data_IF_799033710138
#
_entry.id   IF_799033710138
#
_cell.length_a   1.000
_cell.length_b   1.000
_cell.length_c   1.000
_cell.angle_alpha   90.00
_cell.angle_beta   90.00
_cell.angle_gamma   90.00
#
_symmetry.space_group_name_H-M   'P 1'
#
loop_
_entity.id
_entity.type
_entity.pdbx_description
1 polymer ?
#
# COMPACT_ATOMS: atom_id res chain seq x y z
N UNK A 1 3.68 15.44 -3.45
CA UNK A 1 3.05 14.20 -3.49
C UNK A 1 3.73 13.53 -3.53
N UNK A 2 4.17 12.27 -2.63
CA UNK A 2 5.22 10.81 -3.29
C UNK A 2 3.94 9.93 -3.56
N UNK A 3 4.10 9.76 -4.82
CA UNK A 3 3.19 8.46 -5.25
C UNK A 3 4.09 7.62 -5.68
N UNK A 4 4.05 6.24 -5.80
CA UNK A 4 5.02 5.11 -6.00
C UNK A 4 4.88 4.60 -7.72
N UNK A 5 5.59 4.88 -8.21
CA UNK A 5 5.51 4.48 -9.94
C UNK A 5 5.13 2.94 -9.74
N UNK A 6 3.88 2.61 -10.63
CA UNK A 6 3.69 1.33 -11.63
C UNK A 6 4.16 1.31 -12.57
N UNK A 7 4.62 -0.13 -13.39
CA UNK A 7 4.77 -0.64 -14.34
C UNK A 7 4.58 -2.05 -14.24
N UNK A 8 3.94 -2.29 -15.21
CA UNK A 8 3.72 -3.59 -15.50
C UNK A 8 4.01 -4.64 -16.64
N UNK A 9 3.96 -5.77 -17.25
CA UNK A 9 5.82 -6.32 -18.39
C UNK A 9 3.90 -6.91 -19.19
N UNK A 10 3.08 -6.94 -18.94
CA UNK A 10 2.09 -7.18 -20.01
C UNK A 10 0.80 -5.88 -20.00
N UNK A 11 0.19 -5.60 -21.75
CA UNK A 11 -1.12 -5.12 -21.55
C UNK A 11 -2.05 -5.56 -20.61
N UNK A 12 -2.63 -4.14 -20.47
CA UNK A 12 -3.57 -4.14 -18.82
C UNK A 12 -5.07 -3.56 -20.26
N UNK A 13 -6.02 -4.26 -19.27
CA UNK A 13 -7.28 -3.62 -19.41
C UNK A 13 -7.38 -2.29 -19.50
N UNK A 14 -8.79 -1.91 -20.46
CA UNK A 14 -8.92 -0.30 -20.74
C UNK A 14 -9.22 -0.34 -18.67
N UNK A 15 -8.93 0.88 -18.06
CA UNK A 15 -9.61 1.26 -16.86
C UNK A 15 -8.93 0.45 -15.85
N UNK A 16 -8.16 -0.69 -15.70
CA UNK A 16 -7.70 -1.80 -14.87
C UNK A 16 -6.32 -1.97 -14.86
N UNK A 17 -5.74 -0.37 -14.59
CA UNK A 17 -4.07 -0.45 -14.57
C UNK A 17 -3.18 -0.56 -13.24
N UNK A 18 -2.43 -0.61 -13.40
CA UNK A 18 -1.18 -1.24 -12.08
C UNK A 18 -1.62 -0.35 -11.05
N UNK A 19 -1.63 1.17 -11.18
CA UNK A 19 -1.85 2.47 -10.66
C UNK A 19 -3.16 1.69 -9.75
N UNK A 20 -4.21 1.53 -10.29
CA UNK A 20 -5.40 1.52 -9.34
C UNK A 20 -5.07 0.52 -8.24
N UNK A 21 -3.95 0.13 -8.01
CA UNK A 21 -3.78 -1.06 -6.75
C UNK A 21 -3.36 -0.25 -5.65
N UNK A 22 -2.94 1.45 -5.96
CA UNK A 22 -2.73 1.70 -4.59
C UNK A 22 -3.99 2.69 -4.42
N UNK A 23 -5.07 2.72 -5.19
CA UNK A 23 -6.40 3.43 -4.82
C UNK A 23 -7.23 2.65 -3.27
N UNK A 24 -8.24 3.71 -3.43
CA UNK A 24 -9.02 3.45 -2.22
C UNK A 24 -10.10 2.52 -2.48
N UNK A 25 -10.23 1.66 -1.17
CA UNK A 25 -11.05 0.15 -1.25
C UNK A 25 -12.58 0.17 -1.66
N UNK A 26 -13.03 1.15 -1.79
CA UNK A 26 -14.37 1.65 -2.33
C UNK A 26 -14.25 1.80 -3.69
N UNK A 27 -13.62 1.49 -4.40
CA UNK A 27 -13.78 1.88 -5.84
C UNK A 27 -13.69 0.27 -6.25
N UNK A 28 -14.34 -0.20 -7.30
CA UNK A 28 -14.43 -1.75 -7.81
C UNK A 28 -13.13 -1.62 -8.93
N UNK A 29 -12.59 -0.87 -8.89
CA UNK A 29 -11.37 -0.52 -9.89
C UNK A 29 -9.70 -1.35 -8.99
N UNK A 30 -8.95 -2.13 -9.74
CA UNK A 30 -8.03 -2.74 -9.72
C UNK A 30 -7.13 -3.44 -10.54
N UNK A 31 -6.20 -4.33 -10.52
CA UNK A 31 -5.65 -4.36 -11.88
C UNK A 31 -6.00 -5.60 -12.48
N UNK A 32 -6.48 -5.81 -13.72
CA UNK A 32 -6.57 -7.35 -14.55
C UNK A 32 -6.20 -6.66 -16.31
N UNK A 33 -5.80 -7.77 -16.69
CA UNK A 33 -5.40 -8.35 -17.82
C UNK A 33 -6.06 -9.09 -18.49
N UNK A 34 -5.72 -8.66 -19.85
CA UNK A 34 -7.00 -9.85 -20.86
C UNK A 34 -6.67 -11.51 -20.09
N UNK A 35 -7.67 -12.39 -20.59
CA UNK A 35 -7.53 -13.46 -20.26
C UNK A 35 -6.32 -14.49 -21.34
N UNK A 36 -6.55 -13.84 -22.24
CA UNK A 36 -4.63 -14.33 -23.22
C UNK A 36 -3.67 -13.66 -22.93
N UNK A 37 -3.62 -13.26 -21.74
CA UNK A 37 -1.88 -12.69 -21.81
C UNK A 37 -0.95 -14.22 -21.18
N UNK A 38 -0.09 -14.40 -21.81
CA UNK A 38 0.70 -15.36 -21.39
C UNK A 38 1.57 -15.00 -19.69
N UNK A 39 1.19 -15.86 -19.05
CA UNK A 39 1.85 -16.03 -17.47
C UNK A 39 3.44 -16.53 -17.62
N UNK A 40 4.24 -15.40 -16.67
CA UNK A 40 3.94 -14.63 -15.30
C UNK A 40 3.98 -13.55 -15.75
N UNK A 41 3.08 -12.98 -15.10
CA UNK A 41 2.91 -11.39 -15.17
C UNK A 41 3.65 -10.79 -13.95
N UNK A 42 4.60 -9.76 -14.78
CA UNK A 42 5.09 -8.72 -13.59
C UNK A 42 4.64 -7.50 -13.09
N UNK A 43 4.29 -7.29 -12.25
CA UNK A 43 4.18 -5.59 -11.91
C UNK A 43 5.41 -5.18 -10.35
N UNK A 44 5.77 -3.95 -10.75
CA UNK A 44 6.66 -3.48 -10.52
C UNK A 44 6.49 -1.90 -9.72
N UNK A 45 6.68 -2.16 -8.50
CA UNK A 45 5.92 -0.94 -7.62
C UNK A 45 7.66 -0.45 -7.44
N UNK A 46 7.76 0.95 -7.67
CA UNK A 46 9.08 1.57 -7.16
C UNK A 46 8.37 2.92 -6.16
N UNK A 47 9.19 2.43 -4.71
CA UNK A 47 8.41 3.26 -3.68
C UNK A 47 9.28 4.86 -3.34
N UNK A 48 8.82 5.63 -2.86
CA UNK A 48 9.68 7.03 -2.61
C UNK A 48 10.73 6.99 -2.28
N UNK A 49 11.20 6.25 -1.27
CA UNK A 49 12.44 6.25 -0.44
C UNK A 49 12.45 4.90 0.08
N UNK A 50 13.37 4.18 0.60
CA UNK A 50 13.51 2.97 0.87
C UNK A 50 12.36 3.03 2.43
N UNK A 51 12.04 1.62 2.40
CA UNK A 51 11.08 1.30 3.61
C UNK A 51 11.46 -0.03 4.25
N UNK A 52 11.03 -0.23 5.53
CA UNK A 52 11.43 -1.70 6.34
C UNK A 52 10.17 -1.85 5.97
N UNK A 53 9.62 -3.11 5.59
CA UNK A 53 8.60 -3.56 5.30
C UNK A 53 8.02 -4.84 6.79
N UNK A 54 6.96 -4.47 6.76
CA UNK A 54 6.16 -5.33 8.28
C UNK A 54 5.17 -5.68 7.91
N UNK A 55 4.27 -5.18 6.86
CA UNK A 55 2.76 -5.85 6.63
C UNK A 55 2.53 -5.49 4.92
N UNK A 56 2.23 -6.58 4.49
CA UNK A 56 1.72 -6.26 2.78
C UNK A 56 0.49 -7.14 3.21
N UNK A 57 -0.51 -6.22 2.55
CA UNK A 57 -1.56 -7.24 2.15
C UNK A 57 -2.26 -6.72 0.76
N UNK A 58 -2.78 -7.95 -0.19
CA UNK A 58 -3.40 -7.30 -1.07
C UNK A 58 -4.83 -8.47 -1.15
N UNK A 59 -5.27 -8.43 -2.49
CA UNK A 59 -6.57 -9.19 -2.65
C UNK A 59 -6.68 -9.51 -4.04
N UNK A 60 -6.39 -10.68 -3.98
CA UNK A 60 -6.02 -12.07 -5.35
C UNK A 60 -7.68 -11.43 -5.86
N UNK A 61 -8.55 -11.18 -5.58
CA UNK A 61 -9.83 -11.26 -6.26
C UNK A 61 -10.56 -9.92 -7.10
N UNK A 62 -10.72 -9.79 -8.14
CA UNK A 62 -11.97 -8.66 -8.66
C UNK A 62 -13.44 -9.63 -9.39
N UNK A 63 -14.33 -9.63 -8.75
CA UNK A 63 -15.37 -9.99 -9.45
C UNK A 63 -15.02 -11.56 -9.16
N UNK A 64 -15.18 -12.09 -10.88
CA UNK A 64 -14.90 -13.52 -11.24
C UNK A 64 -13.63 -13.59 -11.32
N UNK A 65 -12.45 -12.57 -12.02
CA UNK A 65 -11.46 -12.38 -12.04
C UNK A 65 -10.40 -13.03 -10.46
N UNK A 66 -9.47 -13.70 -11.09
CA UNK A 66 -8.64 -14.71 -9.68
C UNK A 66 -7.04 -14.69 -10.43
N UNK A 67 -6.28 -14.31 -9.42
CA UNK A 67 -5.06 -14.75 -9.95
C UNK A 67 -4.68 -15.75 -7.86
N UNK A 68 -3.59 -17.06 -8.63
CA UNK A 68 -3.76 -18.19 -7.60
C UNK A 68 -2.64 -18.60 -7.22
N UNK A 69 -1.51 -18.21 -8.02
CA UNK A 69 0.03 -18.05 -7.52
C UNK A 69 0.35 -16.71 -7.78
N UNK A 70 0.46 -16.11 -6.68
CA UNK A 70 1.84 -14.97 -6.40
C UNK A 70 2.94 -15.47 -5.90
N UNK A 71 3.48 -14.57 -6.49
CA UNK A 71 4.99 -14.53 -5.49
C UNK A 71 5.24 -13.02 -5.61
N UNK A 72 6.26 -12.65 -4.43
CA UNK A 72 6.17 -11.17 -4.09
C UNK A 72 8.21 -11.43 -4.05
N UNK A 73 8.77 -10.29 -4.05
CA UNK A 73 9.78 -10.39 -4.28
C UNK A 73 10.12 -8.53 -4.03
N UNK A 74 11.52 -8.67 -3.50
CA UNK A 74 11.83 -6.66 -3.33
C UNK A 74 13.14 -6.81 -3.50
N UNK A 75 13.38 -5.39 -4.00
CA UNK A 75 14.65 -4.74 -4.46
C UNK A 75 15.36 -3.76 -3.40
N UNK A 76 16.47 -3.87 -3.29
CA UNK A 76 17.34 -3.12 -1.87
C UNK A 76 18.18 -2.19 -2.46
N UNK A 77 18.09 -1.62 -3.79
CA UNK A 77 18.39 -0.41 -4.36
C UNK A 77 18.31 0.53 -3.43
N UNK A 78 19.70 1.68 -2.95
CA UNK A 78 19.58 2.15 -2.58
C UNK A 78 19.13 3.98 -3.18
N UNK A 79 17.92 4.48 -2.70
CA UNK A 79 17.26 5.71 -3.08
C UNK A 79 18.11 6.68 -2.68
N UNK A 80 19.25 7.72 -3.49
CA UNK A 80 19.42 8.96 -3.13
C UNK A 80 18.74 9.97 -3.28
N UNK A 81 19.36 11.48 -2.80
CA UNK A 81 18.47 12.24 -3.39
C UNK A 81 17.90 12.53 -4.66
N UNK A 82 18.90 11.99 -5.37
CA UNK A 82 18.55 12.55 -6.93
C UNK A 82 18.00 11.40 -8.08
N UNK A 83 17.47 9.94 -7.11
CA UNK A 83 17.33 8.97 -8.14
C UNK A 83 15.87 8.89 -6.93
N UNK A 84 15.54 9.49 -5.70
CA UNK A 84 14.24 9.73 -4.96
C UNK A 84 13.54 10.44 -6.11
N UNK A 85 12.74 10.09 -6.25
CA UNK A 85 11.46 10.85 -7.07
C UNK A 85 10.89 12.10 -6.72
N UNK A 86 11.23 12.82 -5.63
CA UNK A 86 11.35 13.92 -4.75
C UNK A 86 10.86 15.22 -6.25
N UNK A 87 11.47 14.59 -7.39
CA UNK A 87 12.49 15.22 -9.01
C UNK A 87 11.28 15.26 -9.44
N UNK A 88 9.99 16.03 -9.17
CA UNK A 88 9.02 15.95 -10.16
C UNK A 88 9.66 17.08 -11.28
N UNK A 89 10.64 16.34 -12.09
CA UNK A 89 10.77 17.09 -13.65
C UNK A 89 10.75 16.14 -14.33
N UNK A 90 9.64 15.96 -15.52
CA UNK A 90 9.87 15.53 -16.77
C UNK A 90 10.56 14.63 -18.00
N UNK A 91 11.38 14.13 -17.50
CA UNK A 91 12.64 13.52 -17.81
C UNK A 91 12.50 12.11 -17.84
N UNK A 92 11.54 11.25 -18.79
CA UNK A 92 11.37 9.90 -19.07
C UNK A 92 13.06 8.98 -19.19
N UNK A 93 14.17 10.13 -18.86
CA UNK A 93 15.48 9.78 -19.14
C UNK A 93 16.50 8.79 -18.02
N UNK A 94 15.44 8.46 -16.59
CA UNK A 94 16.27 8.09 -15.51
C UNK A 94 15.38 6.34 -15.16
N UNK A 95 15.06 6.20 -16.98
CA UNK A 95 14.35 4.45 -16.57
C UNK A 95 15.58 3.55 -16.27
N UNK A 96 15.13 3.38 -14.95
CA UNK A 96 16.18 1.81 -14.50
C UNK A 96 15.92 0.86 -14.93
N UNK A 97 17.07 0.43 -15.72
CA UNK A 97 16.55 -0.89 -16.85
C UNK A 97 16.14 -1.85 -15.50
N UNK A 98 15.13 -2.24 -15.43
CA UNK A 98 14.44 -3.36 -14.84
C UNK A 98 14.84 -4.84 -14.62
N UNK A 99 15.67 -4.65 -16.20
CA UNK A 99 16.07 -6.25 -16.53
C UNK A 99 17.39 -6.74 -15.51
N UNK A 100 18.21 -5.16 -15.20
CA UNK A 100 19.47 -5.17 -14.44
C UNK A 100 19.37 -5.25 -12.94
N UNK A 101 18.11 -5.39 -11.98
CA UNK A 101 17.81 -5.02 -10.96
C UNK A 101 17.73 -6.83 -10.31
N UNK A 102 18.44 -6.84 -9.53
CA UNK A 102 18.30 -7.72 -8.57
C UNK A 102 17.03 -8.07 -7.82
N UNK A 103 16.26 -9.29 -7.55
CA UNK A 103 15.33 -9.43 -7.01
C UNK A 103 15.23 -10.37 -5.88
N UNK A 104 15.00 -10.06 -4.66
CA UNK A 104 14.52 -11.66 -3.56
C UNK A 104 13.57 -11.69 -3.00
N UNK A 105 12.72 -12.81 -3.33
CA UNK A 105 11.57 -13.36 -3.18
C UNK A 105 11.45 -13.50 -1.17
N UNK A 106 10.21 -12.75 -1.03
CA UNK A 106 10.07 -12.72 0.29
C UNK A 106 8.91 -13.43 0.86
N UNK A 107 7.86 -13.53 -0.30
CA UNK A 107 6.88 -15.07 -0.34
C UNK A 107 6.67 -15.31 -1.50
N UNK A 108 5.67 -16.61 -1.65
CA UNK A 108 5.10 -17.61 -2.35
C UNK A 108 3.61 -17.66 -1.88
N UNK A 109 2.72 -17.35 -2.43
CA UNK A 109 1.16 -17.60 -1.98
C UNK A 109 0.40 -18.41 -2.91
N UNK A 110 0.18 -19.41 -2.47
CA UNK A 110 -1.10 -20.59 -3.49
C UNK A 110 -2.28 -20.09 -2.68
N UNK A 111 -3.34 -19.26 -3.66
CA UNK A 111 -4.67 -19.07 -2.95
C UNK A 111 -5.34 -20.19 -4.24
N UNK A 112 -5.83 -21.13 -4.01
CA UNK A 112 -6.59 -21.82 -4.10
C UNK A 112 -8.16 -22.03 -3.70
N UNK A 113 -8.53 -21.59 -2.17
CA UNK A 113 -9.66 -21.22 -1.76
C UNK A 113 -10.14 -20.06 -2.71
N UNK A 114 -11.61 -20.53 -2.91
CA UNK A 114 -12.43 -19.97 -3.73
C UNK A 114 -13.61 -18.69 -2.59
N UNK A 115 -13.29 -19.33 -1.45
CA UNK A 115 -13.42 -17.93 -0.50
C UNK A 115 -12.72 -17.03 0.23
N UNK A 116 -11.29 -16.79 -0.48
CA UNK A 116 -10.02 -16.03 0.06
C UNK A 116 -10.26 -14.44 -0.25
N UNK A 117 -10.44 -13.74 -0.02
CA UNK A 117 -10.68 -12.09 -0.58
C UNK A 117 -9.73 -11.44 -0.15
N UNK A 118 -8.62 -12.00 0.70
CA UNK A 118 -7.44 -10.86 1.49
C UNK A 118 -6.63 -11.92 1.96
N UNK A 119 -4.99 -11.56 1.12
CA UNK A 119 -4.23 -11.87 1.72
C UNK A 119 -3.46 -11.02 2.81
N UNK A 120 -3.38 -11.87 3.82
CA UNK A 120 -2.39 -10.59 4.67
C UNK A 120 -0.50 -11.63 4.70
N UNK A 121 0.51 -11.05 4.70
CA UNK A 121 1.98 -10.95 4.83
C UNK A 121 2.39 -10.39 5.72
N UNK A 122 3.36 -11.07 6.95
CA UNK A 122 3.72 -10.55 7.75
C UNK A 122 5.08 -11.03 8.66
N UNK A 123 5.76 -10.64 9.41
CA UNK A 123 7.15 -10.79 10.26
C UNK A 123 6.79 -11.60 11.05
N UNK A 124 6.08 -10.79 11.99
CA UNK A 124 5.80 -12.05 13.58
C UNK A 124 4.43 -12.90 12.99
N UNK A 125 4.43 -14.01 13.69
CA UNK A 125 3.44 -14.61 14.18
C UNK A 125 2.35 -13.93 14.89
N UNK A 126 1.97 -13.47 14.55
CA UNK A 126 0.08 -12.96 15.39
C UNK A 126 -0.99 -13.83 15.03
N UNK A 127 -0.86 -13.70 16.72
CA UNK A 127 -1.52 -15.09 17.04
C UNK A 127 -3.33 -14.28 17.07
N UNK A 128 -4.00 -13.54 16.17
CA UNK A 128 -5.30 -12.91 15.96
C UNK A 128 -5.84 -14.42 15.26
N UNK A 129 -7.39 -14.61 15.08
CA UNK A 129 -7.61 -15.33 14.01
C UNK A 129 -7.75 -15.20 13.10
N UNK A 130 -7.92 -15.61 11.65
CA UNK A 130 -8.00 -15.40 10.67
C UNK A 130 -9.70 -14.80 10.51
N UNK A 131 -9.74 -13.63 9.47
CA UNK A 131 -11.06 -13.90 9.52
C UNK A 131 -11.81 -14.24 8.68
N UNK A 132 -13.10 -14.36 8.22
CA UNK A 132 -14.06 -15.08 7.52
C UNK A 132 -13.15 -15.64 5.93
N UNK A 133 -12.08 -14.76 5.52
CA UNK A 133 -12.10 -14.47 4.39
C UNK A 133 -10.56 -13.97 4.41
N UNK A 134 -9.75 -14.12 5.15
CA UNK A 134 -8.48 -13.13 5.12
C UNK A 134 -7.69 -14.81 5.38
N UNK A 135 -6.25 -14.98 4.24
CA UNK A 135 -5.45 -15.77 4.44
C UNK A 135 -3.94 -15.38 4.98
N UNK A 136 -3.46 -15.71 6.12
CA UNK A 136 -2.14 -15.06 6.67
C UNK A 136 -0.98 -16.01 5.93
N UNK A 137 0.03 -15.34 5.51
CA UNK A 137 1.47 -15.82 4.82
C UNK A 137 2.28 -15.20 6.17
N UNK A 138 3.50 -15.97 6.03
CA UNK A 138 4.60 -15.37 6.82
C UNK A 138 5.46 -15.17 5.74
N UNK A 139 6.58 -14.11 5.90
CA UNK A 139 7.63 -13.74 4.67
C UNK A 139 8.36 -14.99 5.09
N UNK A 140 8.86 -15.33 3.88
CA UNK A 140 9.78 -16.69 3.92
C UNK A 140 11.27 -16.41 3.92
N UNK A 141 11.96 -14.99 4.75
CA UNK A 141 12.82 -14.41 4.89
C UNK A 141 12.67 -12.66 5.26
N UNK A 142 13.02 -12.23 6.78
CA UNK A 142 12.65 -11.17 7.25
C UNK A 142 14.46 -10.33 6.70
N UNK A 143 15.50 -10.89 6.58
CA UNK A 143 16.52 -10.16 6.15
C UNK A 143 16.72 -9.43 5.01
N UNK A 144 15.18 -9.82 4.02
CA UNK A 144 14.86 -8.83 2.94
C UNK A 144 13.83 -8.12 2.98
N UNK A 145 13.34 -7.67 4.16
CA UNK A 145 12.66 -6.82 4.35
C UNK A 145 12.85 -5.64 4.86
N UNK A 146 14.04 -5.32 4.96
CA UNK A 146 14.71 -3.86 5.14
C UNK A 146 15.24 -3.32 3.79
N UNK A 147 15.54 -1.77 3.90
CA UNK A 147 15.46 -1.35 2.82
C UNK A 147 15.10 -1.65 1.59
N UNK A 148 14.00 -1.68 1.32
CA UNK A 148 13.14 -1.93 -0.10
C UNK A 148 12.92 -1.25 -0.80
N UNK A 149 12.98 -1.20 -1.89
CA UNK A 149 12.94 0.25 -2.71
C UNK A 149 11.97 0.02 -3.99
N UNK A 150 11.95 -1.32 -4.52
CA UNK A 150 11.04 -1.72 -5.18
C UNK A 150 10.09 -3.25 -4.79
N UNK A 151 9.41 -3.72 -5.15
CA UNK A 151 7.84 -4.27 -4.97
C UNK A 151 7.93 -4.43 -6.21
N UNK A 152 7.93 -6.07 -6.92
CA UNK A 152 7.99 -7.29 -7.37
C UNK A 152 6.81 -8.19 -7.11
N UNK A 153 5.51 -8.12 -8.15
CA UNK A 153 4.40 -8.97 -7.81
C UNK A 153 4.89 -9.94 -9.41
N UNK A 154 4.98 -10.90 -8.91
CA UNK A 154 4.51 -11.88 -10.36
C UNK A 154 3.52 -12.66 -9.82
N UNK A 155 2.61 -12.82 -11.09
CA UNK A 155 1.46 -13.60 -11.08
C UNK A 155 1.66 -14.79 -11.68
N UNK A 156 1.54 -16.20 -11.27
CA UNK A 156 1.83 -16.98 -11.71
C UNK A 156 1.13 -17.92 -12.64
N UNK A 157 0.09 -18.03 -11.79
CA UNK A 157 -1.24 -18.71 -11.89
C UNK A 157 -2.37 -17.97 -12.21
N UNK A 158 -3.62 -18.08 -12.60
CA UNK A 158 -4.93 -17.80 -12.52
C UNK A 158 -5.84 -18.95 -12.44
N UNK A 159 -6.73 -18.51 -12.10
CA UNK A 159 -8.51 -19.09 -11.73
C UNK A 159 -8.80 -19.41 -13.13
N UNK A 160 -8.46 -21.07 -13.73
CA UNK A 160 -9.44 -21.44 -15.04
C UNK A 160 -9.09 -20.80 -15.82
N UNK A 161 -10.40 -20.17 -16.71
CA UNK A 161 -10.08 -19.11 -17.74
C UNK A 161 -10.29 -17.92 -17.49
N UNK A 162 -10.39 -17.07 -16.17
CA UNK A 162 -10.48 -15.83 -15.82
C UNK A 162 -9.10 -15.02 -16.29
N UNK A 163 -9.07 -13.85 -16.37
CA UNK A 163 -7.98 -13.18 -16.28
C UNK A 163 -7.07 -13.20 -15.26
N UNK A 164 -5.96 -12.73 -14.93
CA UNK A 164 -5.43 -12.26 -13.94
C UNK A 164 -5.83 -10.93 -13.43
N UNK A 165 -5.76 -10.70 -11.99
CA UNK A 165 -6.71 -9.75 -11.19
C UNK A 165 -5.94 -9.36 -9.26
N UNK A 166 -5.97 -8.08 -8.96
CA UNK A 166 -5.42 -7.65 -8.13
C UNK A 166 -6.34 -6.59 -7.68
N UNK A 167 -7.42 -6.56 -7.14
CA UNK A 167 -7.87 -5.76 -6.19
C UNK A 167 -7.52 -4.24 -5.43
N UNK A 168 -6.37 -4.12 -4.51
CA UNK A 168 -5.84 -3.62 -4.49
C UNK A 168 -4.21 -4.06 -3.85
N UNK A 169 -3.30 -3.37 -3.49
CA UNK A 169 -1.71 -3.52 -2.57
C UNK A 169 -2.07 -2.27 -1.45
N UNK A 170 -1.63 -2.76 -0.51
CA UNK A 170 -1.09 -1.80 0.52
C UNK A 170 0.17 -2.54 1.23
N UNK A 171 1.46 -1.84 1.65
CA UNK A 171 2.71 -2.14 1.86
C UNK A 171 2.76 -1.48 3.23
N UNK A 172 3.31 -1.45 4.32
CA UNK A 172 3.12 -0.97 6.13
C UNK A 172 4.41 -1.48 6.19
N UNK A 173 5.19 -0.16 6.23
CA UNK A 173 6.15 -0.36 6.89
C UNK A 173 7.14 1.03 7.63
N UNK A 174 8.54 0.55 8.40
CA UNK A 174 8.95 2.66 8.43
C UNK A 174 9.91 2.34 7.71
N UNK A 175 9.88 4.20 7.58
CA UNK A 175 11.48 4.71 6.84
C UNK A 175 12.60 4.24 7.03
N UNK A 176 12.80 3.28 6.49
CA UNK A 176 14.60 2.68 6.20
C UNK A 176 15.58 4.07 6.41
N UNK A 177 16.67 3.60 7.55
CA UNK A 177 17.53 3.99 8.35
C UNK A 177 18.75 4.15 6.80
N UNK A 178 18.89 4.05 5.50
CA UNK A 178 19.35 4.37 4.39
C UNK A 178 19.16 5.96 3.70
N UNK A 179 17.88 6.40 4.31
CA UNK A 179 17.15 7.46 3.52
C UNK A 179 18.39 8.30 4.27
N UNK A 180 18.49 9.36 3.48
CA UNK A 180 18.93 10.47 4.09
C UNK A 180 18.15 11.48 5.32
N UNK A 181 19.05 12.22 6.03
CA UNK A 181 18.55 12.64 7.79
C UNK A 181 17.63 13.91 6.91
N UNK A 182 17.89 14.41 6.05
CA UNK A 182 17.46 15.68 5.57
C UNK A 182 16.09 15.33 4.74
N UNK A 183 15.54 14.54 4.05
CA UNK A 183 14.40 13.52 3.60
C UNK A 183 13.54 12.96 4.73
N UNK A 184 14.12 12.24 5.68
CA UNK A 184 13.80 11.87 6.31
C UNK A 184 12.62 12.96 7.19
N UNK A 185 13.62 13.89 8.01
CA UNK A 185 13.17 15.12 8.36
C UNK A 185 11.48 15.81 7.78
N UNK A 186 12.12 16.44 6.25
CA UNK A 186 10.72 16.33 5.00
C UNK A 186 9.32 15.70 5.09
N UNK A 187 9.54 14.55 5.33
CA UNK A 187 9.18 13.62 5.20
C UNK A 187 8.35 13.16 6.81
N UNK A 188 8.81 13.05 8.05
CA UNK A 188 8.00 13.45 8.98
C UNK A 188 7.27 14.76 9.58
N UNK A 189 7.60 15.85 8.89
CA UNK A 189 6.68 17.09 8.84
C UNK A 189 5.12 16.44 7.99
N UNK A 190 4.99 15.77 6.95
CA UNK A 190 4.20 15.18 6.40
C UNK A 190 3.59 14.80 7.07
N UNK A 191 3.63 13.21 7.70
CA UNK A 191 3.69 12.09 7.79
C UNK A 191 2.49 12.59 9.46
N UNK A 192 3.79 13.37 10.39
CA UNK A 192 3.24 13.83 11.41
C UNK A 192 1.88 14.33 11.59
N UNK A 193 0.55 13.97 11.96
CA UNK A 193 -0.37 14.96 12.57
C UNK A 193 -0.36 16.09 12.42
N UNK A 194 -0.49 17.33 12.04
CA UNK A 194 -0.24 18.69 12.95
C UNK A 194 -0.60 18.30 14.28
N UNK A 195 0.53 19.53 14.69
CA UNK A 195 0.81 19.52 16.20
C UNK A 195 -0.69 20.01 16.88
N UNK A 196 -1.12 19.74 17.82
CA UNK A 196 -2.32 20.49 18.52
C UNK A 196 -1.44 20.95 18.95
N UNK A 197 -1.58 22.51 19.19
CA UNK A 197 -0.86 23.20 19.76
C UNK A 197 -1.49 23.17 20.84
N UNK A 198 -0.13 22.30 22.11
CA UNK A 198 -1.35 22.39 23.65
C UNK A 198 -1.76 23.79 24.30
N UNK A 199 -2.84 24.08 24.83
CA UNK A 199 -3.15 25.57 24.72
C UNK A 199 -2.35 25.67 25.97
N UNK A 200 -1.67 27.01 25.76
CA UNK A 200 -0.80 27.29 26.92
C UNK A 200 -1.66 27.73 28.02
N UNK A 201 -1.40 27.16 29.24
CA UNK A 201 -1.51 27.58 30.09
C UNK A 201 -1.89 28.46 30.59
N UNK A 202 -2.65 29.48 30.25
CA UNK A 202 -2.42 31.34 30.67
C UNK A 202 -3.72 31.09 32.09
N UNK A 203 -2.95 30.66 33.33
CA UNK A 203 -3.43 31.11 34.40
C UNK A 203 -4.00 32.73 34.47
N UNK A 204 -5.34 32.68 34.46
CA UNK A 204 -6.52 33.47 35.09
C UNK A 204 -7.97 32.87 35.63
N UNK A 205 -7.38 33.05 36.92
CA UNK A 205 -8.76 32.69 37.97
C UNK A 205 -10.24 33.45 37.33
N UNK A 206 -11.01 33.06 37.16
CA UNK A 206 -12.48 33.27 37.64
C UNK A 206 -13.33 32.17 37.20
N UNK A 207 -14.42 31.95 37.94
CA UNK A 207 -15.28 31.28 38.17
C UNK A 207 -16.68 31.14 37.02
N UNK A 208 -17.77 31.02 37.62
CA UNK A 208 -18.63 29.68 36.60
C UNK A 208 -19.83 30.22 35.59
N UNK A 209 -20.51 29.35 34.87
CA UNK A 209 -21.56 29.39 34.34
C UNK A 209 -21.65 30.48 32.73
N UNK A 210 -21.58 29.90 32.02
CA UNK A 210 -22.48 30.48 30.57
C UNK A 210 -24.03 30.01 30.56
N UNK A 211 -24.70 30.72 30.85
CA UNK A 211 -26.22 30.30 30.69
C UNK A 211 -26.28 30.09 28.76
N UNK A 212 -27.08 28.58 28.24
CA UNK A 212 -27.51 28.30 27.22
C UNK A 212 -28.39 29.72 26.73
N UNK A 213 -28.47 30.63 25.38
CA UNK A 213 -29.00 31.72 24.81
C UNK A 213 -30.50 31.19 24.70
N UNK A 214 -31.64 31.88 25.13
CA UNK A 214 -33.13 31.68 25.26
C UNK A 214 -33.52 31.25 23.88
N UNK A 215 -32.44 31.54 22.32
CA UNK A 215 -33.26 31.97 21.89
C UNK A 215 -33.01 30.41 20.98
N UNK A 216 -31.81 29.16 21.47
CA UNK A 216 -31.64 28.17 21.29
C UNK A 216 -32.57 26.78 21.55
N UNK A 217 -33.92 27.55 22.37
CA UNK A 217 -35.13 26.55 22.44
C UNK A 217 -35.60 26.94 21.77
N UNK A 218 -35.91 25.95 21.11
CA UNK A 218 -37.04 25.58 19.76
C UNK A 218 -37.84 24.85 20.40
N UNK A 219 -39.47 25.36 20.01
CA UNK A 219 -40.69 24.89 21.37
C UNK A 219 -40.96 23.32 20.72
N UNK A 220 -40.03 23.18 19.47
CA UNK A 220 -40.80 21.79 18.70
C UNK A 220 -39.75 20.28 18.95
N UNK A 221 -38.48 20.38 20.10
CA UNK A 221 -38.11 19.65 20.84
C UNK A 221 -38.30 19.32 21.95
N UNK A 222 -39.71 19.39 22.58
CA UNK A 222 -40.17 18.33 23.64
C UNK A 222 -41.61 18.10 23.81
N UNK A 223 -41.84 16.88 23.33
CA UNK A 223 -43.14 16.09 23.37
C UNK A 223 -42.86 14.90 23.16
N UNK A 224 -42.53 14.27 23.98
CA UNK A 224 -42.60 12.77 24.60
C UNK A 224 -41.87 11.43 23.03
#
# INVERSE_FOLDING_TARGET
QFCPIFECSQMQLDGYHAENLAKDFSQNNGFVVDPLQRLPIDIYIRLPFNIDIKHIYLSPVIGHHRSTLIELSVNHQIIDEKTSWLIKSSNKSNIVNINQISFHRIAQILNEDETTRRIEIHDQDNEQQPTDHTIRYRFSSNLHLVNCSTIKITIKRKWRLSSCALKYLQIWGVLSNSIPIELKNKLQQIISPPSKESPSTNNRNASPLDEIPSDFLDSLTCDL
#
